data_IF_672471477198
#
_entry.id   IF_672471477198
#
_cell.length_a   1.000
_cell.length_b   1.000
_cell.length_c   1.000
_cell.angle_alpha   90.00
_cell.angle_beta   90.00
_cell.angle_gamma   90.00
#
_symmetry.space_group_name_H-M   'P 1'
#
loop_
_entity.id
_entity.type
_entity.pdbx_description
1 polymer ?
#
# COMPACT_ATOMS: atom_id res chain seq x y z
N UNK A 1 45.10 -13.88 60.23
CA UNK A 1 44.63 -12.89 59.40
C UNK A 1 44.41 -13.43 58.30
N UNK A 2 43.31 -13.51 57.64
CA UNK A 2 43.09 -14.05 56.45
C UNK A 2 42.29 -12.82 55.94
N UNK A 3 42.74 -12.43 54.03
CA UNK A 3 42.50 -11.60 53.83
C UNK A 3 41.69 -12.20 52.31
N UNK A 4 41.00 -13.24 52.17
CA UNK A 4 40.70 -13.89 50.56
C UNK A 4 39.59 -12.43 49.54
N UNK A 5 40.90 -12.00 48.87
CA UNK A 5 39.99 -11.26 47.39
C UNK A 5 39.28 -11.80 46.70
N UNK A 6 37.86 -12.00 46.61
CA UNK A 6 37.14 -12.22 45.99
C UNK A 6 36.75 -10.61 44.60
N UNK A 7 37.56 -11.64 43.48
CA UNK A 7 37.78 -10.73 42.03
C UNK A 7 36.22 -10.93 41.53
N UNK A 8 35.13 -10.27 41.36
CA UNK A 8 33.76 -10.31 40.75
C UNK A 8 33.98 -10.08 39.62
N UNK A 9 33.74 -11.17 38.70
CA UNK A 9 33.76 -11.63 37.39
C UNK A 9 32.50 -10.88 36.76
N UNK A 10 32.67 -9.44 35.99
CA UNK A 10 31.05 -9.33 35.81
C UNK A 10 31.16 -9.63 34.09
N UNK A 11 30.20 -11.04 34.24
CA UNK A 11 29.78 -11.35 32.94
C UNK A 11 29.23 -10.21 32.10
N UNK A 12 29.71 -9.65 31.32
CA UNK A 12 29.12 -8.44 30.44
C UNK A 12 28.58 -9.67 28.89
N UNK A 13 26.58 -9.79 29.59
CA UNK A 13 25.98 -10.40 28.75
C UNK A 13 25.93 -9.13 27.76
N UNK A 14 26.52 -10.12 26.56
CA UNK A 14 25.88 -9.16 25.05
C UNK A 14 24.65 -9.44 24.67
N UNK A 15 23.40 -8.88 25.32
CA UNK A 15 22.48 -8.91 24.68
C UNK A 15 22.27 -8.98 23.05
N UNK A 16 22.30 -9.71 22.12
CA UNK A 16 22.09 -9.78 20.55
C UNK A 16 20.68 -9.36 20.75
N UNK A 17 20.26 -8.31 20.31
CA UNK A 17 19.04 -7.71 20.23
C UNK A 17 18.91 -8.26 18.56
N UNK A 18 18.67 -9.68 18.87
CA UNK A 18 17.95 -10.09 17.39
C UNK A 18 16.70 -9.65 17.06
N UNK A 19 16.87 -7.69 16.41
CA UNK A 19 15.25 -7.57 15.89
C UNK A 19 15.13 -8.14 14.59
N UNK A 20 13.94 -8.90 14.72
CA UNK A 20 13.37 -10.13 13.91
C UNK A 20 12.46 -9.02 13.03
N UNK A 21 13.54 -8.97 11.33
CA UNK A 21 13.00 -8.68 10.44
C UNK A 21 11.53 -8.98 10.32
N UNK A 22 10.63 -8.32 10.42
CA UNK A 22 8.77 -8.53 10.70
C UNK A 22 8.34 -8.94 9.01
N UNK A 23 9.15 -8.68 8.35
CA UNK A 23 8.50 -8.91 6.55
C UNK A 23 10.04 -9.19 5.73
N UNK A 24 9.44 -10.76 4.90
CA UNK A 24 9.99 -10.95 4.39
C UNK A 24 9.84 -10.76 2.91
N UNK A 25 11.14 -10.56 2.29
CA UNK A 25 11.41 -10.24 0.60
C UNK A 25 11.10 -11.66 -0.11
N UNK A 26 9.69 -12.07 -0.77
CA UNK A 26 9.45 -13.12 -1.83
C UNK A 26 10.07 -13.12 -3.29
N UNK A 27 9.73 -12.23 -3.34
CA UNK A 27 10.48 -12.19 -4.93
C UNK A 27 10.29 -10.40 -5.21
N UNK A 28 11.36 -9.91 -6.16
CA UNK A 28 11.97 -8.67 -6.77
C UNK A 28 12.24 -8.48 -7.83
N UNK A 29 11.96 -7.57 -8.68
CA UNK A 29 12.90 -7.21 -9.83
C UNK A 29 14.34 -6.11 -9.73
N UNK A 30 14.21 -5.23 -8.66
CA UNK A 30 14.77 -4.68 -7.97
C UNK A 30 15.63 -4.96 -6.51
N UNK A 31 16.10 -5.46 -6.03
CA UNK A 31 16.73 -5.89 -4.75
C UNK A 31 16.51 -4.98 -3.71
N UNK A 32 17.74 -4.11 -4.12
CA UNK A 32 18.11 -2.78 -3.12
C UNK A 32 17.10 -2.11 -3.04
N UNK A 33 15.92 -1.75 -4.16
CA UNK A 33 14.93 -1.13 -4.02
C UNK A 33 14.14 -1.76 -2.97
N UNK A 34 13.47 -3.02 -3.55
CA UNK A 34 12.70 -3.54 -2.38
C UNK A 34 13.15 -4.05 -0.87
N UNK A 35 14.49 -4.35 -0.77
CA UNK A 35 14.75 -4.23 0.69
C UNK A 35 14.81 -2.96 1.26
N UNK A 36 15.11 -1.94 0.62
CA UNK A 36 14.33 -0.50 1.30
C UNK A 36 12.94 -0.26 1.63
N UNK A 37 11.89 -1.11 0.92
CA UNK A 37 10.40 -0.66 1.06
C UNK A 37 10.16 -1.88 2.18
N UNK A 38 10.67 -2.60 2.25
CA UNK A 38 10.52 -3.97 3.58
C UNK A 38 11.30 -3.39 5.04
N UNK A 39 12.06 -2.39 4.58
CA UNK A 39 12.78 -1.87 6.02
C UNK A 39 11.60 -0.84 6.10
N UNK A 40 11.28 0.07 5.46
CA UNK A 40 9.83 1.39 5.80
C UNK A 40 8.69 0.90 5.72
N UNK A 41 8.33 -0.38 5.76
CA UNK A 41 7.27 -0.80 5.49
C UNK A 41 6.67 -1.31 7.29
N UNK A 42 7.69 -1.91 7.86
CA UNK A 42 7.83 -1.90 9.43
C UNK A 42 7.11 -3.48 9.89
N UNK A 43 6.52 -3.91 11.05
CA UNK A 43 6.34 -4.82 11.07
C UNK A 43 4.70 -5.12 11.10
N UNK A 44 4.30 -6.05 10.16
CA UNK A 44 3.00 -6.31 9.75
C UNK A 44 3.07 -5.03 8.73
N UNK A 45 2.01 -5.09 7.80
CA UNK A 45 1.86 -4.14 6.53
C UNK A 45 1.00 -3.03 7.24
N UNK A 46 0.89 -2.07 7.84
CA UNK A 46 0.01 -1.40 8.60
C UNK A 46 0.10 -0.43 7.84
N UNK A 47 -1.10 0.50 7.80
CA UNK A 47 -1.77 1.58 6.90
C UNK A 47 -1.01 2.91 7.48
N UNK A 48 -0.11 2.87 8.10
CA UNK A 48 0.36 3.40 8.96
C UNK A 48 2.40 3.46 8.87
N UNK A 49 2.41 2.84 7.92
CA UNK A 49 3.83 2.86 7.37
C UNK A 49 4.03 4.62 7.08
N UNK A 50 5.70 4.26 7.21
CA UNK A 50 6.54 5.67 6.45
C UNK A 50 6.13 5.73 5.09
N UNK A 51 5.54 4.90 4.59
CA UNK A 51 5.47 4.54 3.04
C UNK A 51 4.07 5.69 2.71
N UNK A 52 2.89 5.11 3.34
CA UNK A 52 1.56 5.85 3.38
C UNK A 52 1.77 7.61 3.35
N UNK A 53 2.73 7.94 4.48
CA UNK A 53 2.84 9.21 4.96
C UNK A 53 3.18 10.23 3.78
N UNK A 54 3.50 9.27 2.79
CA UNK A 54 3.92 10.45 1.43
C UNK A 54 3.21 10.89 0.48
N UNK A 55 1.65 10.60 0.81
CA UNK A 55 0.66 11.45 -0.31
C UNK A 55 -0.33 12.06 0.49
N UNK A 56 -0.57 13.30 0.59
CA UNK A 56 -1.56 13.66 1.36
C UNK A 56 -2.49 13.35 0.90
N UNK A 57 -3.92 12.73 1.77
CA UNK A 57 -5.44 12.63 0.65
C UNK A 57 -5.99 13.79 1.73
N UNK A 58 -7.14 14.38 0.75
CA UNK A 58 -8.41 15.14 1.02
C UNK A 58 -9.37 14.32 1.21
N UNK A 59 -10.51 14.59 1.91
CA UNK A 59 -11.82 14.24 1.96
C UNK A 59 -12.25 15.02 1.02
N UNK A 60 -12.93 14.54 0.15
CA UNK A 60 -13.81 14.90 -1.35
C UNK A 60 -15.05 15.51 -0.60
N UNK A 61 -15.68 16.70 -0.75
CA UNK A 61 -17.03 17.32 0.01
C UNK A 61 -17.97 17.03 -1.61
N UNK A 62 -18.68 15.90 -1.82
CA UNK A 62 -19.90 16.35 -2.94
C UNK A 62 -20.73 16.89 -2.63
N UNK A 63 -21.38 17.25 -3.33
CA UNK A 63 -22.78 17.92 -3.60
C UNK A 63 -24.22 16.93 -2.87
N UNK A 64 -24.65 17.15 -1.92
CA UNK A 64 -26.14 16.13 -1.56
C UNK A 64 -25.83 15.77 -0.29
N UNK A 65 -26.72 14.86 0.43
CA UNK A 65 -26.40 14.16 1.83
C UNK A 65 -26.03 12.70 1.26
N UNK A 66 -24.55 12.73 1.60
CA UNK A 66 -23.48 11.90 1.69
C UNK A 66 -24.34 10.31 2.55
N UNK A 67 -24.18 9.21 2.44
CA UNK A 67 -24.58 8.28 2.94
C UNK A 67 -24.14 8.29 4.33
N UNK A 68 -24.75 8.26 4.98
CA UNK A 68 -24.87 8.19 6.83
C UNK A 68 -23.09 7.48 7.06
N UNK A 69 -22.14 8.62 7.66
CA UNK A 69 -20.61 8.12 7.64
C UNK A 69 -20.61 6.97 8.15
N UNK A 70 -20.28 5.45 6.76
CA UNK A 70 -20.09 4.23 7.99
C UNK A 70 -18.94 4.21 8.37
N UNK A 71 -18.68 3.50 9.37
CA UNK A 71 -17.08 3.39 9.88
C UNK A 71 -15.86 3.50 8.95
N UNK A 72 -16.10 2.91 7.88
CA UNK A 72 -14.67 2.50 6.85
C UNK A 72 -14.83 2.28 5.68
N UNK A 73 -15.80 3.34 4.94
CA UNK A 73 -16.37 3.76 3.75
C UNK A 73 -15.99 5.74 3.83
N UNK A 74 -14.67 5.92 2.38
CA UNK A 74 -14.17 7.23 2.29
C UNK A 74 -13.94 7.45 0.64
N UNK A 75 -13.93 8.93 0.86
CA UNK A 75 -14.00 9.38 -0.79
C UNK A 75 -12.75 10.19 -0.70
N UNK A 76 -12.46 9.77 -0.92
CA UNK A 76 -10.93 11.39 -0.99
C UNK A 76 -9.63 11.59 -2.32
N UNK A 77 -9.28 12.38 -2.57
CA UNK A 77 -8.28 13.00 -3.57
C UNK A 77 -7.33 13.18 -3.16
N UNK A 78 -5.80 13.46 -4.05
CA UNK A 78 -4.79 13.78 -3.98
C UNK A 78 -4.28 14.22 -5.30
N UNK A 79 -3.29 15.02 -5.75
CA UNK A 79 -2.68 15.55 -6.79
C UNK A 79 -0.99 14.85 -6.75
N UNK A 80 -1.13 14.04 -7.81
CA UNK A 80 0.26 13.29 -7.69
C UNK A 80 0.70 12.89 -9.13
N UNK A 81 1.84 12.84 -9.25
CA UNK A 81 1.90 12.03 -11.05
C UNK A 81 2.02 10.32 -10.86
N UNK A 82 1.18 10.22 -11.14
CA UNK A 82 0.53 8.35 -10.44
C UNK A 82 1.45 7.84 -11.55
N UNK A 83 1.58 7.63 -12.82
CA UNK A 83 2.24 6.71 -13.89
C UNK A 83 3.91 7.31 -14.07
N UNK A 84 4.45 8.37 -13.71
CA UNK A 84 5.54 8.70 -13.62
C UNK A 84 5.71 8.99 -14.90
N UNK A 85 4.97 10.26 -15.50
CA UNK A 85 5.05 10.75 -17.12
C UNK A 85 5.26 12.07 -16.79
N UNK A 86 5.77 12.45 -15.87
CA UNK A 86 6.60 14.04 -15.39
C UNK A 86 4.99 14.93 -14.79
N UNK A 87 3.50 14.73 -15.70
CA UNK A 87 2.27 15.47 -15.31
C UNK A 87 1.92 14.68 -14.06
N UNK A 88 1.09 16.06 -13.28
CA UNK A 88 0.11 15.60 -12.61
C UNK A 88 -1.38 14.92 -12.80
N UNK A 89 -1.50 13.84 -11.73
CA UNK A 89 -3.13 13.20 -12.10
C UNK A 89 -3.62 13.79 -10.91
N UNK A 90 -5.16 14.05 -10.97
CA UNK A 90 -6.08 14.05 -10.17
C UNK A 90 -6.42 12.78 -10.05
N UNK A 91 -6.33 11.88 -8.51
CA UNK A 91 -6.31 10.66 -8.15
C UNK A 91 -7.77 10.65 -6.81
N UNK A 92 -8.31 9.81 -7.15
CA UNK A 92 -9.29 9.64 -6.44
C UNK A 92 -9.22 8.35 -6.23
N UNK A 93 -9.81 8.25 -5.01
CA UNK A 93 -10.17 6.94 -4.06
C UNK A 93 -11.08 6.87 -2.99
N UNK A 94 -11.87 5.81 -3.69
CA UNK A 94 -13.19 5.35 -2.96
C UNK A 94 -12.55 3.83 -1.78
N UNK A 95 -12.80 4.68 -0.79
CA UNK A 95 -12.72 2.83 0.24
C UNK A 95 -14.11 2.34 0.74
N UNK A 96 -14.37 1.32 -0.05
CA UNK A 96 -15.55 0.73 0.57
C UNK A 96 -15.41 -0.94 1.65
N UNK A 97 -16.09 -0.92 2.50
CA UNK A 97 -15.92 -1.96 3.45
C UNK A 97 -16.74 -3.47 2.97
N UNK A 98 -15.70 -4.20 2.54
CA UNK A 98 -17.01 -5.56 2.05
C UNK A 98 -16.85 -6.66 3.41
N UNK A 99 -17.74 -6.83 3.90
CA UNK A 99 -18.27 -7.87 4.98
C UNK A 99 -16.94 -7.33 6.38
N UNK A 100 -16.68 -5.90 6.75
CA UNK A 100 -15.48 -5.07 7.45
C UNK A 100 -14.59 -4.72 7.17
N UNK A 101 -13.76 -5.42 6.25
CA UNK A 101 -12.50 -4.70 5.03
C UNK A 101 -12.80 -4.12 4.33
N UNK A 102 -11.73 -2.94 4.33
CA UNK A 102 -11.77 -1.97 3.78
C UNK A 102 -11.34 -2.44 2.11
N UNK A 103 -11.98 -2.03 1.46
CA UNK A 103 -11.25 -2.11 -0.07
C UNK A 103 -11.38 -1.12 -0.78
N UNK A 104 -10.24 -0.25 -1.57
CA UNK A 104 -9.97 0.59 -2.13
C UNK A 104 -10.35 0.08 -3.90
N UNK A 105 -10.44 1.26 -4.22
CA UNK A 105 -10.55 1.82 -5.46
C UNK A 105 -9.93 2.93 -6.10
N UNK A 106 -9.46 2.99 -7.47
CA UNK A 106 -8.58 4.71 -7.96
C UNK A 106 -9.54 4.49 -8.83
N UNK A 107 -9.40 6.08 -9.20
CA UNK A 107 -9.94 6.77 -10.43
C UNK A 107 -8.98 7.85 -10.70
N UNK A 108 -8.48 8.12 -11.79
CA UNK A 108 -7.08 8.75 -12.06
C UNK A 108 -7.91 9.76 -13.38
N UNK A 109 -7.55 11.04 -13.04
CA UNK A 109 -7.92 11.90 -14.24
C UNK A 109 -6.44 13.12 -14.54
N UNK A 110 -6.94 13.55 -15.77
CA UNK A 110 -5.79 15.26 -15.60
C UNK A 110 -6.05 15.73 -14.19
N UNK A 111 -5.18 16.55 -13.87
CA UNK A 111 -5.43 17.40 -12.36
C UNK A 111 -6.11 18.44 -12.76
N UNK A 112 -6.39 18.97 -13.56
CA UNK A 112 -7.18 20.03 -13.86
C UNK A 112 -8.63 19.88 -14.14
N UNK A 113 -9.28 18.63 -14.08
CA UNK A 113 -10.39 17.88 -14.33
C UNK A 113 -11.02 18.53 -13.55
N UNK A 114 -12.15 18.54 -13.89
CA UNK A 114 -13.81 19.69 -13.14
C UNK A 114 -14.88 18.36 -13.00
N UNK A 115 -13.98 16.84 -13.16
CA UNK A 115 -15.10 15.86 -12.87
C UNK A 115 -15.68 15.84 -11.56
N UNK A 116 -15.26 16.59 -10.21
CA UNK A 116 -15.85 16.40 -8.95
C UNK A 116 -16.59 17.65 -8.73
N UNK A 117 -16.73 18.46 -9.95
CA UNK A 117 -18.16 19.46 -9.97
C UNK A 117 -19.26 19.08 -10.36
N UNK A 118 -18.94 18.07 -11.41
CA UNK A 118 -20.51 17.05 -12.25
C UNK A 118 -20.41 16.30 -11.16
N UNK A 119 -19.50 15.53 -9.98
CA UNK A 119 -20.00 14.50 -9.57
C UNK A 119 -21.00 14.77 -8.24
N UNK A 120 -21.74 14.38 -7.79
CA UNK A 120 -22.59 14.09 -6.79
C UNK A 120 -22.58 12.77 -5.78
N UNK A 121 -23.13 12.93 -4.33
CA UNK A 121 -23.41 11.61 -3.62
C UNK A 121 -24.74 11.06 -4.36
N UNK A 122 -25.59 11.14 -5.20
CA UNK A 122 -26.53 10.68 -6.05
C UNK A 122 -26.38 10.23 -7.29
N UNK A 123 -24.94 10.53 -7.39
CA UNK A 123 -24.61 10.44 -8.87
C UNK A 123 -23.01 10.31 -8.99
N UNK A 124 -22.44 9.23 -8.86
CA UNK A 124 -21.00 8.86 -8.81
C UNK A 124 -20.85 8.73 -10.24
N UNK A 125 -21.42 8.54 -11.36
CA UNK A 125 -21.26 7.79 -12.48
C UNK A 125 -19.91 9.06 -13.27
N UNK A 126 -19.73 10.24 -13.10
CA UNK A 126 -18.86 11.11 -13.82
C UNK A 126 -17.50 10.27 -13.17
N UNK A 127 -17.05 9.85 -11.83
CA UNK A 127 -15.92 8.87 -11.46
C UNK A 127 -16.18 7.85 -12.01
N UNK A 128 -16.81 7.44 -12.16
CA UNK A 128 -16.76 5.51 -12.65
C UNK A 128 -16.61 5.62 -14.18
N UNK A 129 -16.89 6.67 -14.82
CA UNK A 129 -16.27 6.86 -16.05
C UNK A 129 -14.85 6.98 -16.47
N UNK A 130 -14.18 7.00 -15.61
CA UNK A 130 -12.73 7.45 -15.56
C UNK A 130 -12.13 6.28 -16.45
N UNK A 131 -11.39 6.50 -17.80
CA UNK A 131 -11.04 6.35 -19.10
C UNK A 131 -9.91 5.01 -17.92
N UNK A 132 -9.00 5.96 -17.22
CA UNK A 132 -7.75 5.33 -16.42
C UNK A 132 -8.48 5.20 -15.00
N UNK A 133 -8.55 3.92 -14.45
CA UNK A 133 -8.70 3.75 -12.64
C UNK A 133 -8.39 2.38 -12.42
N UNK A 134 -8.38 1.89 -11.13
CA UNK A 134 -8.09 0.46 -10.56
C UNK A 134 -9.19 0.21 -9.41
N UNK A 135 -10.18 -0.23 -10.26
CA UNK A 135 -11.20 -0.45 -9.79
C UNK A 135 -11.43 -2.30 -9.26
N UNK A 136 -10.89 -2.83 -8.39
CA UNK A 136 -10.48 -4.37 -7.74
C UNK A 136 -11.16 -4.27 -6.08
N UNK A 137 -12.08 -3.99 -6.56
CA UNK A 137 -13.06 -3.82 -5.23
C UNK A 137 -13.64 -5.60 -5.20
N UNK A 138 -12.77 -6.58 -4.51
CA UNK A 138 -13.63 -8.15 -4.68
C UNK A 138 -12.65 -8.28 -6.10
N UNK A 139 -12.31 -9.65 -5.58
CA UNK A 139 -11.13 -10.62 -7.00
C UNK A 139 -9.85 -11.36 -6.25
N UNK A 140 -9.20 -11.75 -7.77
CA UNK A 140 -7.79 -12.41 -7.17
C UNK A 140 -6.50 -11.27 -8.29
N UNK A 141 -5.47 -10.97 -7.57
CA UNK A 141 -4.31 -10.37 -7.93
C UNK A 141 -3.13 -11.26 -7.94
N UNK A 142 -3.25 -12.34 -8.90
CA UNK A 142 -2.47 -12.93 -9.18
C UNK A 142 -0.48 -12.28 -9.01
N UNK A 143 0.13 -13.25 -8.35
CA UNK A 143 1.32 -12.85 -7.92
C UNK A 143 2.29 -13.87 -8.82
N UNK A 144 2.35 -13.20 -10.27
CA UNK A 144 2.85 -13.95 -11.30
C UNK A 144 4.03 -13.63 -12.10
N UNK A 145 3.95 -11.97 -12.19
CA UNK A 145 4.89 -11.52 -12.31
C UNK A 145 6.26 -11.33 -12.18
N UNK A 146 6.79 -11.73 -10.98
CA UNK A 146 8.15 -12.37 -10.66
C UNK A 146 7.80 -13.37 -10.43
N UNK A 147 9.45 -13.99 -10.66
CA UNK A 147 9.47 -15.47 -10.13
C UNK A 147 9.90 -15.43 -8.58
N UNK A 148 9.18 -15.98 -8.29
CA UNK A 148 9.65 -16.94 -6.94
C UNK A 148 10.59 -18.18 -6.75
N UNK A 149 11.40 -18.07 -5.50
CA UNK A 149 12.50 -19.24 -5.48
C UNK A 149 11.83 -20.11 -5.06
N UNK A 150 12.63 -21.34 -5.58
CA UNK A 150 12.02 -22.62 -6.14
C UNK A 150 11.65 -23.20 -5.06
N UNK A 151 10.33 -23.76 -5.24
CA UNK A 151 9.58 -24.53 -4.93
C UNK A 151 8.28 -23.85 -3.77
N UNK A 152 8.14 -22.79 -4.00
CA UNK A 152 6.66 -21.99 -3.31
C UNK A 152 6.05 -22.04 -4.73
N UNK A 153 4.43 -22.07 -4.50
CA UNK A 153 3.16 -22.08 -5.19
C UNK A 153 3.00 -20.37 -5.36
N UNK A 154 2.87 -20.08 -6.79
CA UNK A 154 2.63 -18.36 -6.63
C UNK A 154 1.50 -18.17 -5.86
N UNK A 155 1.07 -17.46 -5.12
CA UNK A 155 0.38 -17.22 -4.19
C UNK A 155 -0.62 -15.69 -4.95
N UNK A 156 -1.73 -14.99 -4.70
CA UNK A 156 -3.10 -14.40 -5.25
C UNK A 156 -3.02 -13.32 -3.89
N UNK A 157 -3.26 -12.67 -3.95
CA UNK A 157 -4.07 -11.44 -3.27
C UNK A 157 -5.91 -12.03 -3.38
N UNK A 158 -6.36 -11.72 -2.48
CA UNK A 158 -8.04 -12.25 -2.52
C UNK A 158 -8.93 -11.94 -1.84
N UNK A 159 -9.51 -11.56 -2.42
CA UNK A 159 -11.51 -11.21 -1.57
C UNK A 159 -11.07 -9.49 -1.06
N UNK A 160 -10.47 -8.92 -0.52
CA UNK A 160 -10.39 -7.88 -0.29
C UNK A 160 -8.82 -7.00 -0.33
N UNK A 161 -8.50 -5.86 -0.67
CA UNK A 161 -7.08 -5.75 -0.30
C UNK A 161 -7.41 -3.52 -0.36
N UNK A 162 -6.48 -3.21 0.19
CA UNK A 162 -6.37 -1.83 0.34
C UNK A 162 -5.04 -0.94 -0.88
N UNK A 163 -5.01 -0.02 -1.28
CA UNK A 163 -4.36 0.28 -2.76
C UNK A 163 -3.77 1.69 -2.05
N UNK A 164 -2.50 1.87 -1.93
CA UNK A 164 -2.00 3.12 -1.47
C UNK A 164 -0.84 3.34 -2.11
N UNK A 165 -0.89 4.89 -3.64
CA UNK A 165 0.14 5.51 -3.82
C UNK A 165 0.87 5.81 -2.83
N UNK A 166 2.31 5.91 -3.18
CA UNK A 166 3.21 6.55 -2.30
C UNK A 166 4.55 6.82 -3.24
N UNK A 167 5.63 7.64 -2.72
CA UNK A 167 6.55 8.32 -3.44
C UNK A 167 7.97 7.84 -2.77
N UNK A 168 8.84 7.25 -3.66
CA UNK A 168 10.38 6.92 -2.64
C UNK A 168 11.14 7.47 -3.55
N UNK A 169 12.23 7.93 -3.34
CA UNK A 169 13.18 8.46 -4.33
C UNK A 169 12.64 9.69 -5.16
N UNK A 170 11.69 10.00 -5.69
CA UNK A 170 11.23 10.87 -6.04
C UNK A 170 9.83 10.33 -7.24
N UNK A 171 10.01 8.61 -7.31
CA UNK A 171 8.97 8.24 -8.27
C UNK A 171 8.04 7.49 -7.47
N UNK A 172 6.62 7.84 -8.18
CA UNK A 172 5.00 7.29 -7.27
C UNK A 172 5.09 5.77 -7.23
N UNK A 173 4.81 5.06 -6.82
CA UNK A 173 4.30 3.34 -6.33
C UNK A 173 3.61 3.09 -5.89
N UNK A 174 2.59 1.94 -6.32
CA UNK A 174 1.23 1.40 -5.54
C UNK A 174 1.29 0.47 -4.96
N UNK A 175 1.01 0.67 -3.51
CA UNK A 175 1.15 -0.68 -2.50
C UNK A 175 0.02 -1.38 -2.77
N UNK A 176 -0.21 -2.43 -2.91
CA UNK A 176 -1.31 -3.53 -2.86
C UNK A 176 -1.18 -4.57 -1.39
N UNK A 177 -2.11 -4.15 -0.39
CA UNK A 177 -1.99 -4.94 0.73
C UNK A 177 -3.18 -5.70 0.90
N UNK A 178 -2.96 -6.98 1.14
CA UNK A 178 -4.32 -7.48 1.31
C UNK A 178 -5.23 -7.76 2.50
N UNK A 179 -6.92 -7.97 2.31
CA UNK A 179 -7.05 -7.74 4.00
C UNK A 179 -6.56 -8.69 5.27
N UNK A 180 -6.04 -9.41 5.08
CA UNK A 180 -5.56 -9.97 5.94
C UNK A 180 -3.66 -9.03 6.49
N UNK A 181 -3.18 -8.23 5.63
CA UNK A 181 -2.16 -7.70 5.46
C UNK A 181 -0.82 -8.45 5.57
N UNK A 182 -1.33 -9.94 5.17
CA UNK A 182 -0.23 -10.80 4.77
C UNK A 182 0.79 -10.87 3.75
N UNK A 183 0.70 -10.06 2.58
CA UNK A 183 0.79 -9.96 1.73
C UNK A 183 1.23 -8.12 1.70
N UNK A 184 1.97 -7.73 0.65
CA UNK A 184 2.33 -6.54 0.46
C UNK A 184 3.17 -6.60 -1.23
N UNK A 185 2.44 -6.31 -2.47
CA UNK A 185 2.29 -6.25 -3.90
C UNK A 185 3.01 -5.02 -3.58
N UNK A 186 4.98 -4.42 -3.77
CA UNK A 186 4.75 -3.00 -4.67
C UNK A 186 4.83 -2.67 -6.06
N UNK A 187 4.30 -1.86 -6.86
CA UNK A 187 4.20 -2.00 -8.45
C UNK A 187 4.26 -0.63 -8.66
N UNK A 188 4.63 -0.34 -10.28
CA UNK A 188 4.25 0.97 -11.14
C UNK A 188 2.81 0.76 -11.38
N UNK A 189 2.16 2.10 -11.41
CA UNK A 189 1.24 2.01 -12.09
C UNK A 189 1.55 1.95 -13.70
N UNK A 190 0.80 1.66 -14.74
CA UNK A 190 1.08 2.24 -16.09
C UNK A 190 0.33 2.53 -17.09
N UNK A 191 -1.11 2.72 -16.27
CA UNK A 191 -2.48 3.92 -16.85
C UNK A 191 -3.27 2.13 -17.22
N UNK A 192 -4.56 2.55 -17.56
CA UNK A 192 -5.69 1.34 -17.98
C UNK A 192 -5.60 -0.17 -17.02
N UNK A 193 -5.02 0.11 -16.08
CA UNK A 193 -5.45 -0.95 -15.22
C UNK A 193 -4.33 -1.91 -15.00
N UNK A 194 -3.22 -1.05 -15.68
CA UNK A 194 -1.84 -1.92 -15.42
C UNK A 194 -0.72 -1.69 -14.55
N UNK A 195 -0.29 -2.29 -13.63
CA UNK A 195 0.31 -2.26 -12.75
C UNK A 195 1.58 -3.45 -13.42
N UNK A 196 2.76 -2.61 -13.08
CA UNK A 196 4.33 -3.66 -13.25
C UNK A 196 4.87 -4.10 -12.08
N UNK A 197 4.45 -5.11 -11.39
CA UNK A 197 5.07 -5.25 -9.90
C UNK A 197 6.82 -5.62 -10.21
N UNK A 198 7.25 -4.68 -8.97
CA UNK A 198 8.40 -4.83 -8.57
C UNK A 198 8.74 -5.44 -7.18
N UNK A 199 7.91 -5.49 -6.25
CA UNK A 199 8.31 -6.24 -5.13
C UNK A 199 7.16 -7.44 -4.49
N UNK A 200 7.40 -8.38 -3.91
CA UNK A 200 6.41 -9.35 -3.02
C UNK A 200 7.44 -8.92 -1.59
N UNK A 201 6.47 -8.88 -0.61
CA UNK A 201 6.91 -9.14 0.23
C UNK A 201 5.80 -9.82 1.27
N UNK A 202 5.82 -10.38 2.34
CA UNK A 202 5.28 -11.00 3.29
C UNK A 202 5.53 -10.77 4.77
N UNK A 203 4.53 -10.51 5.35
CA UNK A 203 5.06 -10.33 6.56
C UNK A 203 5.09 -11.89 7.44
N UNK A 204 6.11 -11.65 8.23
CA UNK A 204 6.60 -12.77 8.97
C UNK A 204 5.71 -13.02 9.92
N UNK A 205 4.91 -14.28 10.84
CA UNK A 205 4.10 -14.24 11.43
C UNK A 205 4.51 -14.54 12.95
#
# INVERSE_FOLDING_TARGET
MKRMNLASMLLLMFSTMAAAASVELVAFADKDFCEKVARLSGARFLFESRLSQTVQWEAIDLKGDGPAVRRCSSLDKTILDLDNDGRKDLVVKTTFCMKGDPSDSLYIFPAESAVLEDTSWLDLSPLLAAHDKFERTGGVYPLTALEFDKGQSSPALTTTFSVHPFILDGTTYVGLTDGRREWLVVAKYRGKERLEDVCYLRSAN
#
